data_IF_507244395866
#
_entry.id   IF_507244395866
#
_cell.length_a   1.000
_cell.length_b   1.000
_cell.length_c   1.000
_cell.angle_alpha   90.00
_cell.angle_beta   90.00
_cell.angle_gamma   90.00
#
_symmetry.space_group_name_H-M   'P 1'
#
loop_
_entity.id
_entity.type
_entity.pdbx_description
1 polymer ?
#
# COMPACT_ATOMS: atom_id res chain seq x y z
N UNK A 1 -30.06 -26.21 -37.33
CA UNK A 1 -30.69 -26.48 -36.21
C UNK A 1 -29.38 -26.31 -35.37
N UNK A 2 -28.18 -27.05 -35.33
CA UNK A 2 -26.61 -26.86 -34.64
C UNK A 2 -26.12 -25.76 -34.20
N UNK A 3 -26.13 -24.82 -35.35
CA UNK A 3 -25.34 -23.93 -35.15
C UNK A 3 -25.84 -22.73 -33.99
N UNK A 4 -27.54 -22.90 -34.25
CA UNK A 4 -27.85 -21.58 -33.21
C UNK A 4 -28.40 -22.06 -31.90
N UNK A 5 -28.73 -23.66 -31.63
CA UNK A 5 -27.75 -24.28 -30.34
C UNK A 5 -26.74 -23.37 -29.83
N UNK A 6 -25.89 -24.13 -30.53
CA UNK A 6 -24.28 -23.38 -30.11
C UNK A 6 -24.50 -21.69 -29.82
N UNK A 7 -24.98 -21.11 -30.43
CA UNK A 7 -25.03 -18.95 -30.28
C UNK A 7 -25.34 -18.94 -29.08
N UNK A 8 -26.95 -19.73 -29.12
CA UNK A 8 -27.31 -19.66 -27.82
C UNK A 8 -27.05 -20.35 -26.68
N UNK A 9 -26.21 -21.66 -26.76
CA UNK A 9 -24.87 -21.97 -25.38
C UNK A 9 -24.17 -20.66 -25.19
N UNK A 10 -23.61 -19.89 -26.23
CA UNK A 10 -22.89 -19.45 -25.96
C UNK A 10 -23.02 -17.37 -25.65
N UNK A 11 -24.21 -17.35 -26.12
CA UNK A 11 -24.52 -16.48 -25.34
C UNK A 11 -25.08 -16.57 -23.58
N UNK A 12 -25.37 -17.77 -23.18
CA UNK A 12 -25.72 -18.14 -21.99
C UNK A 12 -24.41 -17.97 -21.11
N UNK A 13 -23.34 -18.46 -21.98
CA UNK A 13 -21.85 -18.65 -20.88
C UNK A 13 -21.64 -17.17 -20.97
N UNK A 14 -21.30 -16.29 -22.06
CA UNK A 14 -21.30 -14.68 -22.07
C UNK A 14 -22.05 -13.84 -21.03
N UNK A 15 -23.49 -13.94 -21.06
CA UNK A 15 -24.61 -13.35 -20.24
C UNK A 15 -24.22 -14.10 -18.78
N UNK A 16 -23.76 -15.54 -18.03
CA UNK A 16 -22.94 -15.67 -16.86
C UNK A 16 -21.85 -14.95 -16.50
N UNK A 17 -20.92 -15.05 -17.36
CA UNK A 17 -20.23 -14.18 -17.19
C UNK A 17 -20.10 -12.30 -16.74
N UNK A 18 -20.62 -11.91 -17.50
CA UNK A 18 -21.16 -10.05 -17.41
C UNK A 18 -21.91 -10.27 -15.95
N UNK A 19 -22.73 -11.24 -15.86
CA UNK A 19 -23.87 -11.22 -14.47
C UNK A 19 -22.11 -11.17 -13.18
N UNK A 20 -21.13 -12.21 -13.26
CA UNK A 20 -20.32 -12.10 -12.25
C UNK A 20 -19.79 -10.86 -12.11
N UNK A 21 -19.21 -10.31 -13.62
CA UNK A 21 -18.30 -8.63 -13.26
C UNK A 21 -19.20 -8.07 -13.16
N UNK A 22 -20.30 -7.70 -13.32
CA UNK A 22 -21.20 -6.94 -12.46
C UNK A 22 -21.23 -7.35 -10.85
N UNK A 23 -21.30 -8.23 -10.64
CA UNK A 23 -21.28 -8.15 -8.85
C UNK A 23 -19.69 -8.03 -8.79
N UNK A 24 -18.83 -8.72 -8.96
CA UNK A 24 -17.22 -7.75 -8.71
C UNK A 24 -16.92 -6.51 -8.84
N UNK A 25 -18.04 -6.08 -9.94
CA UNK A 25 -18.11 -4.21 -9.97
C UNK A 25 -18.22 -3.44 -8.50
N UNK A 26 -19.37 -4.27 -8.11
CA UNK A 26 -20.29 -3.40 -7.02
C UNK A 26 -20.02 -4.23 -5.67
N UNK A 27 -19.03 -4.82 -6.13
CA UNK A 27 -18.36 -4.84 -4.69
C UNK A 27 -17.07 -4.46 -4.76
N UNK A 28 -16.47 -4.32 -5.59
CA UNK A 28 -15.22 -2.88 -5.78
C UNK A 28 -15.50 -1.49 -5.32
N UNK A 29 -17.04 -1.06 -6.00
CA UNK A 29 -17.43 0.14 -5.87
C UNK A 29 -17.98 0.30 -4.06
N UNK A 30 -18.73 -0.85 -3.60
CA UNK A 30 -18.75 -0.72 -2.14
C UNK A 30 -17.62 -0.80 -1.64
N UNK A 31 -16.38 -0.86 -1.75
CA UNK A 31 -15.03 -0.67 -1.13
C UNK A 31 -15.06 0.74 -1.19
N UNK A 32 -14.74 0.92 -2.48
CA UNK A 32 -14.09 2.53 -2.84
C UNK A 32 -14.67 3.61 -2.07
N UNK A 33 -16.60 3.49 -2.37
CA UNK A 33 -16.82 4.48 -1.22
C UNK A 33 -16.89 4.03 0.06
N UNK A 34 -16.45 3.04 1.09
CA UNK A 34 -15.83 3.06 2.32
C UNK A 34 -14.87 3.72 2.31
N UNK A 35 -13.91 3.41 1.82
CA UNK A 35 -12.62 4.16 1.65
C UNK A 35 -12.69 6.01 1.34
N UNK A 36 -13.58 6.21 0.83
CA UNK A 36 -13.50 7.16 0.37
C UNK A 36 -14.68 7.85 1.90
N UNK A 37 -15.48 7.86 2.25
CA UNK A 37 -16.06 7.83 3.44
C UNK A 37 -15.01 7.89 4.63
N UNK A 38 -14.07 7.22 4.47
CA UNK A 38 -13.28 7.23 5.94
C UNK A 38 -11.78 8.16 5.54
N UNK A 39 -11.65 8.40 4.34
CA UNK A 39 -10.45 9.39 4.09
C UNK A 39 -11.16 10.58 4.22
N UNK A 40 -12.84 11.48 4.06
CA UNK A 40 -13.47 12.46 4.60
C UNK A 40 -13.34 12.55 5.95
N UNK A 41 -13.46 11.33 6.66
CA UNK A 41 -13.72 11.38 8.11
C UNK A 41 -12.26 11.75 8.83
N UNK A 42 -11.24 10.90 8.16
CA UNK A 42 -9.88 11.49 8.49
C UNK A 42 -9.79 13.00 8.31
N UNK A 43 -10.04 13.10 7.29
CA UNK A 43 -9.74 15.23 7.00
C UNK A 43 -10.16 15.99 7.87
N UNK A 44 -11.37 15.56 8.21
CA UNK A 44 -12.41 16.05 9.05
C UNK A 44 -11.63 16.13 10.65
N UNK A 45 -11.26 14.99 11.38
CA UNK A 45 -10.42 14.53 12.62
C UNK A 45 -9.29 15.07 12.73
N UNK A 46 -8.32 14.86 11.44
CA UNK A 46 -7.05 15.47 11.61
C UNK A 46 -6.57 16.67 12.66
N UNK A 47 -7.39 17.88 12.18
CA UNK A 47 -7.25 19.22 12.61
C UNK A 47 -7.79 18.43 14.09
N UNK A 48 -8.56 18.47 14.37
CA UNK A 48 -8.85 18.08 15.95
C UNK A 48 -7.87 17.33 16.73
N UNK A 49 -6.86 15.93 16.09
CA UNK A 49 -6.11 15.35 16.62
C UNK A 49 -4.89 16.41 17.15
N UNK A 50 -4.37 17.16 16.27
CA UNK A 50 -3.44 18.11 15.99
C UNK A 50 -3.93 19.52 17.15
N UNK A 51 -4.78 19.69 17.55
CA UNK A 51 -5.36 20.86 18.80
C UNK A 51 -5.13 20.25 19.78
N UNK A 52 -5.95 18.80 20.41
CA UNK A 52 -5.33 18.13 21.50
C UNK A 52 -3.89 18.10 21.82
N UNK A 53 -3.14 17.57 20.38
CA UNK A 53 -1.73 17.66 20.98
C UNK A 53 -1.03 18.96 21.01
N UNK A 54 -1.20 19.92 20.62
CA UNK A 54 -1.40 21.82 21.39
C UNK A 54 -1.57 21.76 22.65
N UNK A 55 -2.80 21.34 22.92
CA UNK A 55 -3.40 21.60 24.52
C UNK A 55 -2.28 20.57 25.67
N UNK A 56 -1.77 19.17 24.95
CA UNK A 56 -1.14 18.81 25.80
C UNK A 56 -0.26 19.61 25.93
N UNK A 57 0.70 20.00 25.13
CA UNK A 57 2.16 20.16 25.31
C UNK A 57 1.65 21.83 26.46
N UNK A 58 0.74 22.71 26.09
CA UNK A 58 -0.05 23.78 26.86
C UNK A 58 -0.30 23.47 28.42
N UNK A 59 -0.87 22.48 28.58
CA UNK A 59 -1.42 21.99 30.17
C UNK A 59 -0.84 20.92 30.43
N UNK A 60 -0.33 20.25 30.47
CA UNK A 60 0.99 19.29 30.63
C UNK A 60 2.07 20.21 31.94
N UNK A 61 2.50 21.01 31.27
CA UNK A 61 3.23 22.29 32.48
C UNK A 61 2.30 22.13 33.63
N UNK A 62 0.94 22.44 33.86
CA UNK A 62 0.26 23.00 34.84
C UNK A 62 -0.50 22.20 35.35
N UNK A 63 -1.02 20.80 34.36
CA UNK A 63 -1.94 19.93 35.27
C UNK A 63 -1.34 18.18 34.97
N UNK A 64 -0.99 18.14 35.61
CA UNK A 64 0.12 16.57 34.92
C UNK A 64 -0.72 15.32 34.44
N UNK A 65 -2.22 15.79 35.57
CA UNK A 65 -3.15 14.58 35.43
C UNK A 65 -3.59 14.79 33.82
N UNK A 66 -3.61 15.84 33.23
CA UNK A 66 -4.85 15.96 31.99
C UNK A 66 -3.54 16.21 30.98
N UNK A 67 -2.49 15.82 31.24
CA UNK A 67 -1.07 15.46 30.35
C UNK A 67 -1.29 13.80 29.89
N UNK A 68 -1.49 13.07 30.89
CA UNK A 68 -1.66 11.83 30.96
C UNK A 68 -3.19 11.27 30.35
N UNK A 69 -3.73 12.23 30.59
CA UNK A 69 -5.08 11.79 30.13
C UNK A 69 -5.66 12.13 28.40
N UNK A 70 -5.10 13.30 28.42
CA UNK A 70 -5.17 13.55 26.56
C UNK A 70 -3.72 12.59 25.83
N UNK A 71 -2.58 12.23 26.65
CA UNK A 71 -2.08 11.39 25.87
C UNK A 71 -2.53 9.97 25.38
N UNK A 72 -3.16 9.54 26.65
CA UNK A 72 -4.35 8.08 26.62
C UNK A 72 -5.21 8.48 25.31
N UNK A 73 -5.63 9.70 25.01
CA UNK A 73 -7.14 10.13 24.55
C UNK A 73 -6.65 9.92 22.57
N UNK A 74 -4.83 10.88 22.70
CA UNK A 74 -4.13 10.87 21.79
C UNK A 74 -3.83 8.83 21.04
N UNK A 75 -3.31 7.96 21.71
CA UNK A 75 -3.48 6.96 21.95
C UNK A 75 -4.29 6.18 21.49
N UNK A 76 -5.37 6.17 21.94
CA UNK A 76 -6.73 5.62 21.51
C UNK A 76 -6.96 6.01 20.24
N UNK A 77 -7.42 7.67 19.95
CA UNK A 77 -7.22 7.83 18.59
C UNK A 77 -6.76 7.61 17.25
N UNK A 78 -5.09 7.60 17.46
CA UNK A 78 -4.11 6.86 16.68
C UNK A 78 -4.45 5.83 16.22
N UNK A 79 -4.59 4.82 17.30
CA UNK A 79 -5.14 3.17 16.95
C UNK A 79 -6.49 3.00 16.44
N UNK A 80 -7.42 3.88 16.70
CA UNK A 80 -8.33 3.78 16.12
C UNK A 80 -8.44 3.95 14.37
N UNK A 81 -7.49 4.99 14.38
CA UNK A 81 -7.34 5.19 13.04
C UNK A 81 -6.40 4.55 12.43
N UNK A 82 -5.73 4.01 13.02
CA UNK A 82 -4.61 2.90 12.25
C UNK A 82 -5.35 1.48 12.07
N UNK A 83 -6.56 1.37 13.17
CA UNK A 83 -7.16 -0.23 12.72
C UNK A 83 -8.18 0.16 11.68
N UNK A 84 -8.70 1.66 11.10
CA UNK A 84 -9.89 2.03 10.58
C UNK A 84 -9.36 1.67 8.92
N UNK A 85 -7.85 2.14 8.74
CA UNK A 85 -7.09 1.68 7.57
C UNK A 85 -6.55 0.67 7.85
N UNK A 86 -6.22 0.05 8.44
CA UNK A 86 -5.82 -1.32 8.31
C UNK A 86 -6.57 -2.69 8.60
N UNK A 87 -7.81 -2.31 8.61
CA UNK A 87 -8.90 -3.47 9.13
C UNK A 87 -8.60 -4.47 7.77
N UNK A 88 -8.77 -5.92 8.29
CA UNK A 88 -8.40 -6.88 7.68
C UNK A 88 -9.27 -6.89 6.35
N UNK A 89 -10.51 -6.39 5.82
CA UNK A 89 -10.71 -5.74 4.48
C UNK A 89 -9.49 -5.16 3.57
N UNK A 90 -8.48 -4.67 3.55
CA UNK A 90 -7.39 -4.56 2.67
C UNK A 90 -5.93 -5.30 2.75
N UNK A 91 -6.30 -6.73 3.51
CA UNK A 91 -6.04 -7.93 3.22
C UNK A 91 -6.58 -8.54 2.13
N UNK A 92 -5.93 -7.70 1.15
CA UNK A 92 -6.58 -8.38 -0.38
C UNK A 92 -5.75 -9.85 -0.13
N UNK A 93 -6.71 -10.94 -0.34
CA UNK A 93 -5.96 -12.19 -0.12
C UNK A 93 -5.50 -12.10 -1.65
N UNK A 94 -4.12 -12.00 -0.93
CA UNK A 94 -2.65 -12.11 -1.97
C UNK A 94 -2.24 -13.71 -2.81
N UNK A 95 -3.86 -14.14 -2.69
CA UNK A 95 -3.83 -15.16 -3.76
C UNK A 95 -3.79 -14.47 -5.54
N UNK A 96 -3.30 -12.98 -5.12
CA UNK A 96 -3.27 -12.43 -6.55
C UNK A 96 -1.35 -12.44 -6.49
N UNK A 97 -1.14 -13.89 -5.88
CA UNK A 97 0.20 -14.76 -6.49
C UNK A 97 0.07 -14.70 -7.96
N UNK A 98 -0.21 -14.02 -9.06
CA UNK A 98 -0.05 -14.48 -10.18
C UNK A 98 1.02 -14.08 -10.36
N UNK A 99 1.55 -15.33 -11.45
CA UNK A 99 2.92 -15.31 -11.99
C UNK A 99 3.02 -14.28 -13.00
N UNK A 100 2.08 -13.01 -13.33
CA UNK A 100 1.72 -11.91 -14.15
C UNK A 100 2.33 -10.92 -13.17
N UNK A 101 2.09 -10.61 -11.55
CA UNK A 101 2.44 -10.00 -10.85
C UNK A 101 4.05 -9.96 -10.96
N UNK A 102 4.61 -11.20 -10.31
CA UNK A 102 5.72 -11.33 -10.11
C UNK A 102 7.05 -11.03 -11.60
N UNK A 103 6.03 -10.96 -12.42
CA UNK A 103 6.57 -10.65 -14.06
C UNK A 103 6.90 -9.18 -14.21
N UNK A 104 5.70 -8.13 -13.76
CA UNK A 104 5.52 -7.29 -13.45
C UNK A 104 6.79 -6.49 -12.76
N UNK A 105 6.73 -7.32 -11.36
CA UNK A 105 7.86 -6.50 -10.32
C UNK A 105 9.07 -6.48 -10.86
N UNK A 106 9.19 -8.01 -11.54
CA UNK A 106 10.88 -8.02 -12.11
C UNK A 106 11.40 -7.54 -13.40
N UNK A 107 9.92 -7.03 -14.59
CA UNK A 107 10.20 -5.71 -15.23
C UNK A 107 10.46 -4.59 -14.90
N UNK A 108 10.14 -3.69 -13.68
CA UNK A 108 9.95 -2.42 -12.92
C UNK A 108 11.40 -2.47 -12.39
N UNK A 109 11.94 -3.36 -11.59
CA UNK A 109 13.32 -3.80 -11.01
C UNK A 109 14.17 -3.12 -12.03
N UNK A 110 14.12 -4.43 -13.34
CA UNK A 110 15.42 -4.07 -14.21
C UNK A 110 15.29 -2.90 -15.38
N UNK A 111 13.82 -2.49 -15.21
CA UNK A 111 13.76 -0.84 -15.70
C UNK A 111 15.15 0.24 -14.36
N UNK A 112 14.17 -0.13 -13.02
CA UNK A 112 15.00 0.96 -12.04
C UNK A 112 16.22 0.35 -12.11
N UNK A 113 16.80 -0.59 -12.38
CA UNK A 113 18.00 -1.36 -12.54
C UNK A 113 19.07 -0.41 -13.29
N UNK A 114 18.46 -0.60 -14.71
CA UNK A 114 18.82 0.71 -15.37
C UNK A 114 18.80 2.01 -15.64
N UNK A 115 18.18 2.54 -15.08
CA UNK A 115 17.93 4.04 -14.84
C UNK A 115 18.80 4.13 -13.38
N UNK A 116 19.31 3.47 -12.67
CA UNK A 116 20.16 3.52 -11.23
C UNK A 116 21.66 3.38 -12.05
N UNK A 117 21.88 2.67 -13.02
CA UNK A 117 23.26 2.38 -14.12
C UNK A 117 23.51 4.18 -15.31
N UNK A 118 22.10 4.84 -15.20
CA UNK A 118 22.32 6.21 -16.21
C UNK A 118 22.65 7.18 -15.12
N UNK A 119 22.00 7.48 -14.09
CA UNK A 119 22.01 8.20 -13.00
C UNK A 119 23.63 8.50 -11.88
N UNK A 120 23.66 7.18 -11.57
CA UNK A 120 24.95 7.04 -10.74
C UNK A 120 25.99 6.92 -11.85
N UNK A 121 27.40 7.87 -11.35
CA UNK A 121 28.54 7.70 -12.06
C UNK A 121 29.25 6.69 -11.08
N UNK A 122 29.64 5.55 -12.51
CA UNK A 122 30.64 4.64 -11.85
C UNK A 122 31.86 5.17 -11.27
N UNK A 123 31.65 3.74 -9.50
CA UNK A 123 33.32 4.01 -9.32
C UNK A 123 34.05 3.98 -9.80
N UNK A 124 35.12 4.57 -9.36
CA UNK A 124 36.62 4.62 -10.24
C UNK A 124 37.18 3.35 -9.90
N UNK A 125 37.71 2.78 -11.01
CA UNK A 125 38.14 1.57 -10.37
C UNK A 125 39.90 1.57 -10.52
N UNK A 126 39.95 1.28 -8.97
CA UNK A 126 41.39 1.84 -8.89
C UNK A 126 42.03 0.96 -9.69
N UNK A 127 43.35 1.61 -10.31
CA UNK A 127 44.19 1.08 -10.93
C UNK A 127 45.19 0.77 -9.89
N UNK A 128 45.60 -0.01 -9.80
CA UNK A 128 47.20 -0.15 -9.64
C UNK A 128 48.02 -0.19 -8.93
N UNK A 129 47.76 -0.95 -7.34
CA UNK A 129 49.19 -0.93 -6.84
C UNK A 129 49.35 -2.41 -6.98
N UNK A 130 50.61 -2.70 -7.89
CA UNK A 130 51.66 -3.89 -7.43
C UNK A 130 52.23 -4.00 -6.09
N UNK A 131 52.09 -5.03 -5.84
CA UNK A 131 53.33 -4.93 -5.14
C UNK A 131 53.53 -6.60 -4.96
N UNK A 132 54.38 -7.66 -5.45
CA UNK A 132 54.91 -8.77 -5.31
C UNK A 132 55.56 -8.94 -4.16
N UNK A 133 54.94 -9.83 -3.59
CA UNK A 133 55.53 -10.41 -2.50
C UNK A 133 56.27 -12.02 -3.07
N UNK A 134 57.65 -11.76 -2.91
CA UNK A 134 58.79 -12.71 -3.01
C UNK A 134 59.31 -12.39 -2.39
N UNK A 135 59.84 -12.93 -1.36
CA UNK A 135 61.46 -13.32 -1.14
C UNK A 135 61.36 -14.36 0.43
N UNK A 136 62.14 -15.70 0.08
CA UNK A 136 62.71 -16.57 0.79
C UNK A 136 63.92 -16.53 1.22
N UNK A 137 64.46 -16.70 2.35
CA UNK A 137 65.77 -16.49 3.12
C UNK A 137 66.48 -15.26 2.61
#
# INVERSE_FOLDING_TARGET
>A
SRVLSNELAEIRKVTKMLGNARMSLEQVQLRLTTIHDLGDAMVAIGPAMSTMKGLKSSLGRFMPEADSELNSMTQTLNGLMMDSLAGDSFSMETGASSEETERILQEASAVAEQQIGDKFPSVPTSTGLSQSSQSTY
#
